data_IF_871901098915
#
_entry.id   IF_871901098915
#
_cell.length_a   1.000
_cell.length_b   1.000
_cell.length_c   1.000
_cell.angle_alpha   90.00
_cell.angle_beta   90.00
_cell.angle_gamma   90.00
#
_symmetry.space_group_name_H-M   'P 1'
#
loop_
_entity.id
_entity.type
_entity.pdbx_description
1 polymer ?
#
# COMPACT_ATOMS: atom_id res chain seq x y z
N UNK A 1 9.66 19.08 7.95
CA UNK A 1 9.76 17.99 6.34
C UNK A 1 8.38 17.94 5.95
N UNK A 2 7.40 19.04 6.19
CA UNK A 2 6.13 19.50 5.33
C UNK A 2 6.56 20.03 4.35
N UNK A 3 7.26 20.73 4.30
CA UNK A 3 6.96 21.83 2.70
C UNK A 3 7.43 20.87 1.13
N UNK A 4 8.44 19.39 1.41
CA UNK A 4 8.09 18.66 0.55
C UNK A 4 7.22 17.44 0.35
N UNK A 5 6.07 17.50 0.92
CA UNK A 5 5.15 16.37 0.70
C UNK A 5 4.06 17.44 -0.52
N UNK A 6 3.99 18.48 0.22
CA UNK A 6 3.21 19.24 -0.80
C UNK A 6 3.58 19.66 -2.27
N UNK A 7 4.40 19.78 -2.26
CA UNK A 7 5.31 19.54 -3.52
C UNK A 7 5.70 18.67 -4.65
N UNK A 8 5.83 17.50 -4.00
CA UNK A 8 5.95 16.04 -4.30
C UNK A 8 4.28 15.49 -5.22
N UNK A 9 3.26 15.91 -4.03
CA UNK A 9 2.10 15.58 -4.84
C UNK A 9 1.36 16.17 -6.30
N UNK A 10 1.84 17.64 -6.25
CA UNK A 10 1.38 18.43 -7.44
C UNK A 10 2.28 18.40 -8.17
N UNK A 11 3.70 17.29 -8.08
CA UNK A 11 4.65 16.93 -9.39
C UNK A 11 4.11 15.84 -10.04
N UNK A 12 3.95 15.14 -8.86
CA UNK A 12 3.02 14.03 -9.41
C UNK A 12 1.60 13.80 -9.96
N UNK A 13 0.43 14.68 -9.51
CA UNK A 13 -0.08 14.91 -10.35
C UNK A 13 -0.41 15.74 -11.73
N UNK A 14 1.22 16.90 -11.84
CA UNK A 14 1.54 17.57 -12.99
C UNK A 14 1.87 16.14 -13.86
N UNK A 15 2.73 15.00 -13.78
CA UNK A 15 3.18 13.87 -14.51
C UNK A 15 2.21 13.06 -14.71
N UNK A 16 0.84 12.64 -13.79
CA UNK A 16 -0.07 11.89 -14.65
C UNK A 16 -0.90 12.99 -15.82
N UNK A 17 -0.81 14.45 -15.55
CA UNK A 17 -1.50 15.15 -16.52
C UNK A 17 -0.92 14.80 -17.63
N UNK A 18 0.38 15.02 -17.41
CA UNK A 18 1.52 15.01 -18.88
C UNK A 18 1.74 14.38 -19.72
N UNK A 19 2.02 13.22 -18.74
CA UNK A 19 2.39 11.80 -19.43
C UNK A 19 0.52 10.80 -20.09
N UNK A 20 -0.15 11.34 -19.36
CA UNK A 20 -1.31 10.80 -20.21
C UNK A 20 -1.97 11.73 -21.34
N UNK A 21 -1.58 12.62 -21.48
CA UNK A 21 -2.06 13.62 -22.39
C UNK A 21 -0.86 13.10 -24.06
N UNK A 22 0.68 12.69 -23.55
CA UNK A 22 1.22 12.22 -24.69
C UNK A 22 0.77 10.44 -24.96
N UNK A 23 -0.26 9.80 -24.31
CA UNK A 23 -1.05 8.59 -24.22
C UNK A 23 0.15 7.32 -24.05
N UNK A 24 0.74 7.69 -23.10
CA UNK A 24 1.71 7.02 -21.97
C UNK A 24 0.75 6.11 -21.40
N UNK A 25 1.09 4.62 -20.87
CA UNK A 25 0.69 4.02 -20.42
C UNK A 25 0.58 4.21 -19.02
N UNK A 26 0.13 4.00 -17.90
CA UNK A 26 0.45 4.43 -16.48
C UNK A 26 0.80 3.57 -15.16
N UNK A 27 1.36 3.81 -14.19
CA UNK A 27 1.26 2.55 -13.22
C UNK A 27 0.94 3.59 -12.32
N UNK A 28 0.34 4.05 -11.46
CA UNK A 28 0.36 5.02 -10.27
C UNK A 28 0.03 4.58 -8.73
N UNK A 29 1.07 4.13 -8.09
CA UNK A 29 1.34 3.51 -6.52
C UNK A 29 0.72 4.42 -5.76
N UNK A 30 -0.05 4.35 -4.93
CA UNK A 30 -1.02 4.85 -3.54
C UNK A 30 -1.15 4.14 -2.78
N UNK A 31 -1.87 4.75 -1.69
CA UNK A 31 -1.90 3.99 -0.21
C UNK A 31 -3.56 3.67 0.01
N UNK A 32 -4.17 4.10 -0.87
CA UNK A 32 -5.71 4.08 -1.14
C UNK A 32 -6.32 5.09 0.91
N UNK A 33 -5.17 5.69 1.57
CA UNK A 33 -5.72 6.40 2.82
C UNK A 33 -7.09 7.47 2.21
N UNK A 34 -6.87 7.97 1.39
CA UNK A 34 -8.32 8.53 0.91
C UNK A 34 -8.98 8.44 0.17
N UNK A 35 -10.35 8.76 -0.85
CA UNK A 35 -10.74 8.61 -1.69
C UNK A 35 -10.39 9.98 -2.87
N UNK A 36 -10.26 10.82 -2.64
CA UNK A 36 -10.12 11.96 -3.07
C UNK A 36 -8.86 11.72 -3.94
N UNK A 37 -7.95 11.36 -3.98
CA UNK A 37 -7.01 11.28 -4.68
C UNK A 37 -6.84 10.32 -6.43
N UNK A 38 -7.55 9.18 -5.51
CA UNK A 38 -7.78 7.74 -6.93
C UNK A 38 -8.92 8.22 -7.61
N UNK A 39 -10.10 8.91 -7.21
CA UNK A 39 -11.16 9.63 -7.54
C UNK A 39 -10.95 10.77 -8.75
N UNK A 40 -10.26 11.10 -8.33
CA UNK A 40 -9.46 12.86 -9.08
C UNK A 40 -8.72 12.22 -10.56
N UNK A 41 -7.80 11.18 -10.15
CA UNK A 41 -6.44 10.15 -10.95
C UNK A 41 -7.89 9.79 -12.00
N UNK A 42 -8.62 8.96 -11.42
CA UNK A 42 -9.18 7.93 -12.65
C UNK A 42 -10.50 8.86 -13.79
N UNK A 43 -10.81 10.24 -12.55
CA UNK A 43 -11.84 11.05 -13.63
C UNK A 43 -11.09 11.45 -14.58
N UNK A 44 -9.36 12.23 -14.16
CA UNK A 44 -8.87 12.50 -15.27
C UNK A 44 -8.55 12.07 -16.02
N UNK A 45 -8.17 10.67 -16.38
CA UNK A 45 -7.50 9.46 -16.82
C UNK A 45 -8.98 9.41 -17.86
N UNK A 46 -10.01 9.02 -17.48
CA UNK A 46 -11.30 8.65 -18.24
C UNK A 46 -11.70 10.04 -19.43
N UNK A 47 -11.62 10.56 -18.53
CA UNK A 47 -11.80 11.78 -19.70
C UNK A 47 -11.28 11.98 -20.61
N UNK A 48 -9.60 11.23 -20.63
CA UNK A 48 -8.78 11.04 -21.88
C UNK A 48 -8.79 10.32 -22.38
N UNK A 49 -9.96 9.12 -22.65
CA UNK A 49 -10.07 8.37 -22.81
C UNK A 49 -9.31 6.85 -22.30
N UNK A 50 -8.61 6.55 -21.52
CA UNK A 50 -7.69 5.56 -21.01
C UNK A 50 -8.93 4.83 -19.96
N UNK A 51 -8.65 3.56 -20.52
CA UNK A 51 -9.40 2.66 -19.19
C UNK A 51 -8.65 2.47 -18.01
N UNK A 52 -9.26 2.67 -16.73
CA UNK A 52 -8.58 2.85 -15.71
C UNK A 52 -9.46 1.72 -14.43
N UNK A 53 -7.78 0.57 -14.45
CA UNK A 53 -8.45 -0.15 -13.34
C UNK A 53 -7.33 0.26 -12.14
N UNK A 54 -8.22 -0.65 -10.85
CA UNK A 54 -7.82 -0.20 -9.52
C UNK A 54 -6.88 -1.58 -9.06
N UNK A 55 -6.15 -1.85 -8.89
CA UNK A 55 -5.39 -2.93 -8.14
C UNK A 55 -4.93 -2.42 -6.42
N UNK A 56 -6.06 -3.60 -5.69
CA UNK A 56 -5.29 -3.30 -3.86
C UNK A 56 -5.02 -4.72 -3.42
N UNK A 57 -3.46 -4.33 -2.83
CA UNK A 57 -2.69 -5.31 -1.88
C UNK A 57 -3.54 -5.49 -0.58
N UNK A 58 -4.22 -6.68 -0.35
CA UNK A 58 -4.62 -6.91 0.77
C UNK A 58 -3.94 -7.83 1.61
N UNK A 59 -3.97 -7.20 2.63
CA UNK A 59 -2.70 -8.04 3.51
C UNK A 59 -2.88 -7.93 4.98
N UNK A 60 -2.88 -9.10 6.14
CA UNK A 60 -3.39 -8.69 7.51
C UNK A 60 -2.31 -7.12 7.76
N UNK A 61 -3.26 -6.72 8.77
CA UNK A 61 -2.60 -5.40 9.09
C UNK A 61 -1.21 -5.64 9.84
N UNK A 62 -0.95 -6.99 11.00
CA UNK A 62 0.01 -7.00 11.55
C UNK A 62 1.34 -7.02 10.78
N UNK A 63 0.81 -8.04 10.29
CA UNK A 63 1.75 -8.71 8.48
C UNK A 63 2.44 -7.73 7.78
N UNK A 64 1.45 -6.44 7.45
CA UNK A 64 2.09 -5.37 6.51
C UNK A 64 2.71 -4.49 7.55
N UNK A 65 2.64 -4.04 9.17
CA UNK A 65 3.55 -3.40 9.87
C UNK A 65 4.23 -4.05 9.74
N UNK A 66 4.86 -5.66 10.18
CA UNK A 66 6.12 -6.35 10.44
C UNK A 66 7.02 -5.89 9.45
N UNK A 67 6.62 -6.14 7.93
CA UNK A 67 6.75 -5.48 6.85
C UNK A 67 7.51 -4.06 6.75
N UNK A 68 6.95 -2.98 7.14
CA UNK A 68 7.43 -1.90 7.45
C UNK A 68 8.94 -1.73 8.11
N UNK A 69 8.77 -2.52 9.02
CA UNK A 69 9.86 -2.38 10.35
C UNK A 69 11.24 -3.47 9.63
N UNK A 70 11.19 -4.34 8.81
CA UNK A 70 11.96 -5.03 8.50
C UNK A 70 12.44 -4.35 7.09
N UNK A 71 11.69 -3.72 6.30
CA UNK A 71 12.03 -2.51 5.09
C UNK A 71 12.64 -1.89 6.10
N UNK A 72 12.64 -1.06 6.91
CA UNK A 72 13.58 0.04 8.02
C UNK A 72 14.74 -0.42 7.63
N UNK A 73 14.90 -1.47 8.79
CA UNK A 73 15.84 -2.43 9.49
C UNK A 73 17.03 -2.39 7.91
N UNK A 74 16.47 -3.31 6.93
CA UNK A 74 17.14 -3.27 5.57
C UNK A 74 17.77 -2.19 5.14
N UNK A 75 16.85 -0.55 5.22
CA UNK A 75 17.26 0.45 4.33
C UNK A 75 19.04 1.01 5.49
N UNK A 76 18.13 0.75 6.56
CA UNK A 76 19.23 1.63 7.99
C UNK A 76 20.55 1.05 7.79
N UNK A 77 20.48 -0.47 7.08
CA UNK A 77 21.84 -1.18 7.08
C UNK A 77 22.57 -0.45 5.71
N UNK A 78 21.69 -0.14 4.83
CA UNK A 78 22.59 0.51 3.69
C UNK A 78 22.60 1.37 3.94
N UNK A 79 22.10 2.68 3.68
CA UNK A 79 21.91 4.02 3.61
C UNK A 79 21.01 4.20 5.01
N UNK A 80 21.50 4.55 6.23
CA UNK A 80 20.81 5.36 7.36
C UNK A 80 20.08 6.46 6.93
N UNK A 81 20.53 7.09 6.04
CA UNK A 81 20.04 8.72 5.75
C UNK A 81 18.82 8.53 4.53
N UNK A 82 18.55 7.45 4.01
CA UNK A 82 17.16 6.77 3.46
C UNK A 82 16.24 5.73 4.35
N UNK A 83 16.93 5.51 4.97
CA UNK A 83 16.12 4.80 6.03
C UNK A 83 15.00 5.55 6.82
N UNK A 84 13.40 5.36 6.36
CA UNK A 84 12.15 6.05 6.97
C UNK A 84 11.49 5.14 7.69
N UNK A 85 11.49 5.42 9.21
CA UNK A 85 10.24 4.52 9.58
C UNK A 85 8.94 4.75 9.40
N UNK A 86 7.75 3.79 10.04
CA UNK A 86 6.48 4.30 9.50
C UNK A 86 5.96 4.31 11.14
N UNK A 87 5.58 5.26 11.38
CA UNK A 87 4.87 5.39 12.68
C UNK A 87 3.69 4.18 12.20
N UNK A 88 3.70 3.51 13.90
CA UNK A 88 2.13 2.86 14.11
C UNK A 88 0.93 3.25 13.66
N UNK A 89 0.58 4.07 14.38
CA UNK A 89 -0.63 5.37 14.30
C UNK A 89 -0.89 5.64 12.69
N UNK A 90 0.13 6.10 12.20
CA UNK A 90 -0.02 5.95 10.55
C UNK A 90 -0.52 5.23 9.93
N UNK A 91 0.31 4.09 9.94
CA UNK A 91 -0.08 2.76 9.59
C UNK A 91 -1.49 2.25 9.75
N UNK A 92 -1.61 2.32 11.15
CA UNK A 92 -2.91 1.57 11.27
C UNK A 92 -4.83 2.41 11.15
N UNK A 93 -4.22 3.86 11.10
CA UNK A 93 -5.03 4.65 10.74
C UNK A 93 -5.27 4.71 8.74
N UNK A 94 -4.29 4.21 8.26
CA UNK A 94 -4.90 3.62 6.69
C UNK A 94 -5.28 2.48 6.72
N UNK A 95 -4.75 1.58 7.16
CA UNK A 95 -5.53 0.18 7.57
C UNK A 95 -7.16 0.08 7.74
N UNK A 96 -7.00 0.77 9.06
CA UNK A 96 -8.83 0.97 9.53
C UNK A 96 -9.82 1.28 8.43
N UNK A 97 -9.02 2.58 7.54
CA UNK A 97 -10.09 3.10 6.46
C UNK A 97 -9.69 2.32 5.17
N UNK A 98 -9.23 1.38 5.10
CA UNK A 98 -8.88 1.06 3.45
C UNK A 98 -9.92 0.67 3.02
N UNK A 99 -10.91 -0.37 3.71
CA UNK A 99 -12.20 -1.11 3.26
C UNK A 99 -13.28 -0.12 3.16
N UNK A 100 -13.45 0.67 3.52
CA UNK A 100 -14.37 2.11 3.41
C UNK A 100 -13.83 2.95 2.56
N UNK A 101 -12.35 3.25 2.14
CA UNK A 101 -12.78 4.12 0.99
C UNK A 101 -12.43 3.53 -0.10
N UNK A 102 -12.06 1.73 -0.23
CA UNK A 102 -12.39 1.06 -1.35
C UNK A 102 -13.99 1.04 -1.64
N UNK A 103 -14.58 0.71 -0.86
CA UNK A 103 -16.46 0.47 -0.74
C UNK A 103 -16.66 1.86 -0.97
N UNK A 104 -16.46 3.14 -0.98
CA UNK A 104 -17.00 4.18 -1.14
C UNK A 104 -16.54 4.24 -3.09
N UNK A 105 -15.40 4.00 -3.35
CA UNK A 105 -14.60 4.14 -4.74
C UNK A 105 -15.52 2.83 -5.75
N UNK A 106 -16.02 2.09 -4.86
CA UNK A 106 -16.74 0.76 -5.97
C UNK A 106 -18.09 1.16 -6.19
N UNK A 107 -18.60 1.85 -4.84
CA UNK A 107 -20.12 2.84 -5.52
C UNK A 107 -19.99 3.84 -6.63
N UNK A 108 -19.26 4.66 -6.70
CA UNK A 108 -18.72 5.56 -7.97
C UNK A 108 -18.40 5.11 -9.09
N UNK A 109 -18.65 3.35 -9.59
CA UNK A 109 -18.09 2.76 -10.69
C UNK A 109 -17.54 3.59 -11.40
N UNK A 110 -16.07 4.03 -10.78
CA UNK A 110 -15.17 4.68 -11.37
C UNK A 110 -14.22 4.29 -12.35
N UNK A 111 -13.88 2.93 -12.26
CA UNK A 111 -12.84 2.33 -12.14
C UNK A 111 -13.62 0.95 -13.29
N UNK A 112 -13.05 0.60 -14.70
CA UNK A 112 -12.96 -0.38 -15.35
C UNK A 112 -12.98 -1.83 -14.91
N UNK A 113 -12.23 -1.76 -14.36
CA UNK A 113 -11.75 -3.11 -13.26
C UNK A 113 -11.44 -2.67 -11.73
N UNK A 114 -11.92 -3.81 -10.76
CA UNK A 114 -10.90 -3.77 -9.84
C UNK A 114 -10.72 -5.03 -9.07
N UNK A 115 -9.43 -5.18 -9.29
CA UNK A 115 -8.94 -6.18 -8.31
C UNK A 115 -7.98 -6.44 -7.14
N UNK A 116 -8.04 -7.60 -6.78
CA UNK A 116 -7.98 -7.61 -5.04
C UNK A 116 -6.87 -8.56 -5.18
N UNK A 117 -5.46 -8.53 -4.52
CA UNK A 117 -4.31 -9.43 -4.50
C UNK A 117 -4.16 -9.89 -3.06
N UNK A 118 -3.66 -10.73 -2.89
CA UNK A 118 -2.49 -10.88 -1.63
C UNK A 118 -1.30 -10.63 -1.96
N UNK A 119 -0.81 -11.05 -0.54
CA UNK A 119 0.79 -10.78 -0.64
C UNK A 119 1.98 -11.52 -1.63
N UNK A 120 1.43 -12.52 -1.63
CA UNK A 120 1.56 -13.94 -2.65
C UNK A 120 1.36 -13.61 -3.94
N UNK A 121 0.69 -12.49 -4.52
CA UNK A 121 0.42 -12.10 -5.70
C UNK A 121 -0.85 -13.17 -6.28
N UNK A 122 -1.53 -13.85 -5.36
CA UNK A 122 -2.76 -14.30 -5.85
C UNK A 122 -4.28 -13.46 -6.05
N UNK A 123 -4.38 -13.57 -7.06
CA UNK A 123 -5.86 -12.39 -7.11
C UNK A 123 -6.96 -13.39 -6.18
N UNK A 124 -7.45 -12.32 -5.45
CA UNK A 124 -8.86 -13.22 -4.81
C UNK A 124 -10.13 -12.42 -5.32
N UNK A 125 -10.00 -11.16 -6.07
CA UNK A 125 -11.39 -11.12 -6.04
C UNK A 125 -10.92 -10.29 -7.65
N UNK A 126 -11.40 -10.49 -8.37
CA UNK A 126 -11.93 -9.89 -10.30
C UNK A 126 -12.88 -9.22 -10.32
N UNK A 127 -13.34 -7.58 -10.43
CA UNK A 127 -15.34 -7.74 -10.41
C UNK A 127 -15.09 -8.15 -12.04
N UNK A 128 -14.52 -8.13 -12.98
CA UNK A 128 -14.83 -8.91 -14.27
C UNK A 128 -15.69 -10.15 -14.43
N UNK A 129 -15.08 -10.86 -13.23
CA UNK A 129 -15.30 -12.30 -12.98
C UNK A 129 -15.92 -13.04 -11.72
N UNK A 130 -15.85 -11.92 -10.57
CA UNK A 130 -16.48 -12.49 -9.56
C UNK A 130 -17.94 -11.78 -9.17
N UNK A 131 -18.51 -11.97 -8.66
CA UNK A 131 -19.99 -11.16 -7.82
C UNK A 131 -19.57 -10.62 -6.39
N UNK A 132 -20.16 -9.76 -5.93
CA UNK A 132 -20.06 -8.99 -4.61
C UNK A 132 -19.36 -8.33 -4.75
N UNK A 133 -18.82 -7.57 -3.44
CA UNK A 133 -17.95 -6.44 -3.27
C UNK A 133 -16.37 -6.57 -3.26
N UNK A 134 -15.60 -5.96 -3.56
CA UNK A 134 -14.22 -5.85 -3.38
C UNK A 134 -13.80 -5.28 -2.50
N UNK A 135 -15.08 -4.66 -1.93
CA UNK A 135 -14.54 -3.90 -0.57
C UNK A 135 -14.89 -4.92 0.95
N UNK A 136 -15.81 -5.91 0.62
CA UNK A 136 -16.04 -6.76 1.28
C UNK A 136 -15.30 -8.34 1.33
N UNK A 137 -14.63 -8.79 0.10
CA UNK A 137 -13.52 -9.32 -0.02
C UNK A 137 -12.26 -9.04 0.78
N UNK A 138 -11.52 -7.63 0.17
CA UNK A 138 -10.45 -6.67 1.37
C UNK A 138 -10.96 -6.70 2.64
N UNK A 139 -11.76 -6.58 3.20
CA UNK A 139 -12.31 -6.42 4.59
C UNK A 139 -11.73 -7.90 5.37
N UNK A 140 -12.97 -9.01 4.83
CA UNK A 140 -12.34 -10.52 5.24
C UNK A 140 -10.67 -10.64 5.17
N UNK A 141 -10.11 -10.17 3.92
CA UNK A 141 -8.67 -10.30 3.50
C UNK A 141 -7.83 -9.72 4.66
N UNK A 142 -8.33 -8.55 5.27
CA UNK A 142 -7.63 -7.42 6.37
C UNK A 142 -7.34 -8.41 7.67
N UNK A 143 -8.88 -7.87 7.71
CA UNK A 143 -9.54 -8.64 9.69
C UNK A 143 -10.01 -10.51 9.79
N UNK A 144 -10.23 -10.95 8.80
CA UNK A 144 -10.87 -12.07 8.74
C UNK A 144 -9.58 -13.12 9.45
N UNK A 145 -9.98 -14.80 8.79
CA UNK A 145 -9.20 -15.63 9.81
C UNK A 145 -7.88 -15.80 8.89
N UNK A 146 -6.71 -16.14 9.73
CA UNK A 146 -4.92 -16.12 9.42
C UNK A 146 -5.44 -17.19 8.60
N UNK A 147 -4.91 -17.07 7.20
CA UNK A 147 -4.40 -18.28 6.69
C UNK A 147 -2.72 -19.00 6.97
N UNK A 148 -2.06 -20.33 6.71
CA UNK A 148 -1.45 -20.32 6.70
C UNK A 148 -0.13 -20.07 6.10
N UNK A 149 -0.56 -19.40 5.24
CA UNK A 149 0.60 -18.51 4.48
C UNK A 149 0.24 -17.42 4.75
N UNK A 150 -0.40 -16.36 5.36
CA UNK A 150 0.30 -15.27 6.85
C UNK A 150 1.19 -15.91 8.01
N UNK A 151 0.44 -16.67 8.47
CA UNK A 151 1.53 -17.74 9.52
C UNK A 151 2.50 -17.58 9.44
N UNK A 152 2.75 -18.45 8.19
CA UNK A 152 4.29 -18.47 7.85
C UNK A 152 5.13 -17.48 7.65
N UNK A 153 4.59 -16.01 6.88
CA UNK A 153 5.02 -15.41 6.84
C UNK A 153 5.15 -14.28 7.69
N UNK A 154 4.53 -14.56 8.49
CA UNK A 154 4.71 -13.83 9.82
C UNK A 154 6.29 -14.04 10.66
N UNK A 155 6.08 -15.43 10.78
CA UNK A 155 6.91 -16.32 11.50
C UNK A 155 8.25 -15.85 10.30
N UNK A 156 8.47 -15.95 9.16
CA UNK A 156 9.74 -15.79 8.31
C UNK A 156 9.97 -14.07 8.51
N UNK A 157 9.07 -13.44 8.30
CA UNK A 157 9.23 -12.00 8.85
C UNK A 157 9.85 -11.90 10.28
N UNK A 158 9.62 -12.17 10.88
CA UNK A 158 9.79 -11.87 12.55
C UNK A 158 10.98 -12.61 12.85
N UNK A 159 11.77 -13.55 12.53
CA UNK A 159 12.89 -14.18 12.37
C UNK A 159 14.15 -12.88 11.63
N UNK A 160 13.64 -12.79 10.71
CA UNK A 160 14.37 -11.58 9.40
C UNK A 160 14.44 -10.67 10.38
N UNK A 161 13.68 -9.84 11.05
CA UNK A 161 13.72 -8.72 11.69
C UNK A 161 14.51 -9.18 13.31
N UNK A 162 14.09 -10.25 13.60
CA UNK A 162 15.24 -10.42 14.92
C UNK A 162 16.82 -10.29 14.22
N UNK A 163 17.12 -11.06 12.88
CA UNK A 163 18.21 -11.61 12.44
C UNK A 163 19.10 -9.66 12.47
N UNK A 164 18.28 -8.64 11.62
CA UNK A 164 18.83 -7.56 11.22
C UNK A 164 18.62 -6.28 12.56
N UNK A 165 17.90 -6.93 13.61
CA UNK A 165 17.94 -6.06 14.48
C UNK A 165 19.17 -6.72 15.57
N UNK A 166 19.46 -8.08 15.55
CA UNK A 166 21.13 -8.23 16.26
C UNK A 166 22.10 -7.89 15.52
N UNK A 167 22.46 -7.63 13.92
CA UNK A 167 23.21 -6.91 13.31
C UNK A 167 23.61 -5.78 13.88
N UNK A 168 22.54 -5.10 14.07
CA UNK A 168 22.37 -3.70 14.32
C UNK A 168 23.08 -3.03 15.93
N UNK A 169 22.71 -4.24 16.84
CA UNK A 169 23.39 -4.27 17.53
C UNK A 169 24.59 -4.57 18.12
N UNK A 170 25.08 -5.68 17.39
CA UNK A 170 26.51 -5.77 16.96
C UNK A 170 27.76 -4.89 16.36
N UNK A 171 26.82 -4.05 15.70
CA UNK A 171 27.78 -2.45 15.05
C UNK A 171 28.00 -1.64 15.62
N UNK A 172 27.01 -1.64 16.76
CA UNK A 172 27.19 -0.16 17.62
C UNK A 172 26.68 1.20 17.47
N UNK A 173 25.67 0.95 16.01
CA UNK A 173 25.35 2.31 15.24
C UNK A 173 23.90 2.37 15.67
N UNK A 174 23.52 2.23 16.78
CA UNK A 174 22.12 2.04 17.09
C UNK A 174 22.09 3.32 18.20
N UNK A 175 21.83 4.38 18.64
CA UNK A 175 20.40 4.25 19.82
C UNK A 175 19.44 4.13 20.12
N UNK A 176 18.96 3.04 20.18
CA UNK A 176 17.46 2.54 20.77
C UNK A 176 16.53 3.71 21.62
N UNK A 177 16.36 4.74 21.16
CA UNK A 177 15.28 5.79 21.90
C UNK A 177 13.87 5.59 20.73
N UNK A 178 13.58 4.78 20.35
CA UNK A 178 12.63 4.75 19.07
C UNK A 178 11.17 3.78 20.10
N UNK A 179 11.24 3.19 21.29
CA UNK A 179 9.74 2.69 21.52
C UNK A 179 8.73 3.58 22.20
#
# INVERSE_FOLDING_TARGET
MDYTKGFAGKMVEHLVDELSTQGYHLLIEGTLRTTQVPRQTAQLLASKGYQVSLAVIGTKPELSYLSTLVRYEELYTIDPNQARATPKEHHDGIVENLADNLRELEREQLFDQIQIYQRDRTCIYDSETDEGSAAEVLQECLFGKWSRVDEEMMKVGRERLDKLSALAKENDWRNYDFI
#
